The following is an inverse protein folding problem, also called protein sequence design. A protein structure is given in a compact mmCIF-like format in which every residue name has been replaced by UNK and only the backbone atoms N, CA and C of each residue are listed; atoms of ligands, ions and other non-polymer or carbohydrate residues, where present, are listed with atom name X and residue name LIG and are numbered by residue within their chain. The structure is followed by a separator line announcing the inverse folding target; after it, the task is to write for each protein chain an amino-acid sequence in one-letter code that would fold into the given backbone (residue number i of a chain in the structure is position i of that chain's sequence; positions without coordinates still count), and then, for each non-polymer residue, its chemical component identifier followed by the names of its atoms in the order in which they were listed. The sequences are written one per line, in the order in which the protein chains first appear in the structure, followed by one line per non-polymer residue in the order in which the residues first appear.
data_IF_608051796058
#
_entry.id   IF_608051796058
#
_cell.length_a   1.000
_cell.length_b   1.000
_cell.length_c   1.000
_cell.angle_alpha   90.00
_cell.angle_beta   90.00
_cell.angle_gamma   90.00
#
_symmetry.space_group_name_H-M   'P 1'
#
loop_
_entity.id
_entity.type
_entity.pdbx_description
1 polymer ?
#
# COMPACT_ATOMS: atom_id res chain seq x y z
N UNK A 1 -37.45 -13.71 20.20
CA UNK A 1 -37.17 -13.80 18.55
C UNK A 1 -35.39 -13.17 18.64
N UNK A 2 -34.58 -13.80 18.46
CA UNK A 2 -32.90 -13.01 18.18
C UNK A 2 -33.46 -13.34 17.21
N UNK A 3 -32.92 -11.90 16.26
CA UNK A 3 -32.39 -12.21 14.92
C UNK A 3 -31.12 -12.52 14.59
N UNK A 4 -31.23 -13.52 13.48
CA UNK A 4 -29.92 -13.98 12.96
C UNK A 4 -28.12 -13.28 12.99
N UNK A 5 -27.66 -13.65 13.89
CA UNK A 5 -26.32 -13.13 13.59
C UNK A 5 -25.85 -12.86 12.00
N UNK A 6 -25.11 -11.84 12.05
CA UNK A 6 -24.66 -11.63 10.78
C UNK A 6 -23.24 -12.54 10.47
N UNK A 7 -23.48 -12.71 10.01
CA UNK A 7 -22.17 -14.10 9.16
C UNK A 7 -21.44 -13.40 8.77
N UNK A 8 -20.22 -13.92 8.88
CA UNK A 8 -18.85 -13.37 8.62
C UNK A 8 -18.46 -13.20 7.27
N UNK A 9 -18.90 -12.72 6.70
CA UNK A 9 -18.00 -12.18 5.26
C UNK A 9 -17.06 -11.04 5.84
N UNK A 10 -15.31 -11.11 5.65
CA UNK A 10 -14.56 -9.69 5.92
C UNK A 10 -15.92 -8.63 5.40
N UNK A 11 -16.47 -8.37 6.28
CA UNK A 11 -17.55 -7.28 6.03
C UNK A 11 -16.28 -5.51 5.27
N UNK A 12 -16.43 -5.19 3.77
CA UNK A 12 -15.99 -4.46 3.67
C UNK A 12 -15.61 -3.18 4.54
N UNK A 13 -16.80 -2.97 5.45
CA UNK A 13 -16.69 -2.09 7.00
C UNK A 13 -14.94 -2.21 7.33
N UNK A 14 -14.41 -3.20 7.78
CA UNK A 14 -13.45 -3.60 8.32
C UNK A 14 -11.86 -3.39 7.76
N UNK A 15 -12.20 -3.16 6.21
CA UNK A 15 -11.12 -2.87 5.37
C UNK A 15 -10.89 -1.30 4.67
N UNK A 16 -11.81 -0.82 5.64
CA UNK A 16 -11.74 0.84 5.35
C UNK A 16 -12.10 1.35 6.57
N UNK A 17 -11.79 0.80 7.75
CA UNK A 17 -11.85 1.80 8.73
C UNK A 17 -10.42 2.40 9.53
N UNK A 18 -9.25 1.96 9.38
CA UNK A 18 -8.39 2.99 9.43
C UNK A 18 -7.35 3.12 7.95
N UNK A 19 -6.56 4.26 7.93
CA UNK A 19 -5.56 4.80 7.05
C UNK A 19 -4.74 3.70 6.75
N UNK A 20 -4.25 2.97 7.65
CA UNK A 20 -2.99 1.70 6.95
C UNK A 20 -4.02 0.54 6.60
N UNK A 21 -5.20 0.39 6.51
CA UNK A 21 -6.07 -0.75 6.09
C UNK A 21 -6.58 0.24 4.89
N UNK A 22 -6.30 0.97 4.57
CA UNK A 22 -6.88 1.91 3.21
C UNK A 22 -5.86 1.69 2.54
N UNK A 23 -4.56 1.84 2.95
CA UNK A 23 -3.01 2.07 2.15
C UNK A 23 -2.27 1.29 1.97
N UNK A 24 -2.67 -0.26 2.63
CA UNK A 24 -2.23 -1.36 2.13
C UNK A 24 -2.87 -2.28 1.27
N UNK A 25 -4.33 -1.65 1.31
CA UNK A 25 -5.21 -2.10 0.23
C UNK A 25 -5.15 -1.64 -1.04
N UNK A 26 -4.68 -0.55 -1.26
CA UNK A 26 -4.52 0.34 -2.51
C UNK A 26 -3.16 -0.04 -2.65
N UNK A 27 -1.96 -0.27 -2.43
CA UNK A 27 -0.95 -1.13 -2.45
C UNK A 27 -0.97 -2.68 -3.21
N UNK A 28 -2.07 -3.73 -2.35
CA UNK A 28 -2.31 -4.63 -3.01
C UNK A 28 -3.13 -4.60 -4.34
N UNK A 29 -4.21 -3.66 -4.34
CA UNK A 29 -4.09 -3.22 -5.89
C UNK A 29 -3.64 -2.70 -6.92
N UNK A 30 -2.62 -2.03 -6.25
CA UNK A 30 -1.59 -1.20 -7.34
C UNK A 30 -0.23 -2.47 -7.99
N UNK A 31 -0.41 -3.45 -6.43
CA UNK A 31 0.85 -5.01 -7.14
C UNK A 31 -0.05 -5.63 -8.06
N UNK A 32 -1.51 -5.77 -8.27
CA UNK A 32 -2.37 -6.54 -8.62
C UNK A 32 -2.27 -6.18 -10.15
N UNK A 33 -2.23 -4.82 -10.47
CA UNK A 33 -2.45 -4.27 -11.64
C UNK A 33 -1.15 -4.07 -12.53
N UNK A 34 -0.38 -3.65 -11.78
CA UNK A 34 0.91 -2.89 -12.39
C UNK A 34 2.34 -3.54 -11.76
N UNK A 35 2.71 -4.93 -11.32
CA UNK A 35 3.98 -5.42 -10.66
C UNK A 35 4.66 -5.76 -11.95
N UNK A 36 3.83 -6.20 -12.89
CA UNK A 36 5.13 -6.81 -14.32
C UNK A 36 5.32 -5.76 -14.93
N UNK A 37 4.75 -4.92 -15.21
CA UNK A 37 4.48 -3.41 -16.26
C UNK A 37 5.17 -2.37 -15.47
N UNK A 38 4.94 -1.78 -14.30
CA UNK A 38 5.54 -0.96 -13.95
C UNK A 38 6.12 -0.77 -12.27
N UNK A 39 7.16 -1.95 -12.23
CA UNK A 39 7.79 -2.25 -11.49
C UNK A 39 8.61 -1.12 -10.40
N UNK A 40 9.34 -0.21 -11.21
CA UNK A 40 9.78 1.58 -10.70
C UNK A 40 8.62 2.14 -9.34
N UNK A 41 7.25 2.25 -10.28
CA UNK A 41 6.19 2.75 -9.40
C UNK A 41 5.66 2.41 -8.52
N UNK A 42 5.90 0.88 -8.70
CA UNK A 42 5.52 -0.26 -7.36
C UNK A 42 6.55 0.14 -6.19
N UNK A 43 7.97 0.09 -6.34
CA UNK A 43 8.76 0.12 -5.62
C UNK A 43 9.01 1.68 -5.25
N UNK A 44 8.73 2.48 -5.74
CA UNK A 44 8.84 4.21 -5.54
C UNK A 44 7.38 3.94 -4.42
N UNK A 45 6.26 3.65 -4.58
CA UNK A 45 5.00 3.48 -3.71
C UNK A 45 5.67 2.85 -2.75
N UNK A 46 5.89 1.65 -2.57
CA UNK A 46 6.28 1.25 -1.27
C UNK A 46 7.78 1.90 -0.24
N UNK A 47 8.01 2.83 -1.14
CA UNK A 47 9.04 3.50 -0.11
C UNK A 47 8.58 4.62 0.10
N UNK A 48 7.42 5.10 -0.17
CA UNK A 48 6.78 6.49 -0.17
C UNK A 48 6.04 6.36 1.05
N UNK A 49 5.22 5.24 0.57
CA UNK A 49 3.85 4.34 2.04
C UNK A 49 4.92 4.38 3.68
N UNK A 50 6.26 4.35 3.58
CA UNK A 50 7.16 4.10 4.65
C UNK A 50 6.98 2.31 4.94
N UNK A 51 6.91 1.73 3.76
CA UNK A 51 6.70 -0.01 3.62
C UNK A 51 8.54 -0.40 3.16
N UNK A 52 9.32 0.47 3.87
CA UNK A 52 11.13 0.29 3.52
C UNK A 52 11.39 -1.37 4.39
N UNK A 53 10.62 -1.43 5.14
CA UNK A 53 11.37 -2.73 5.43
C UNK A 53 10.85 -4.13 4.46
N UNK A 54 10.42 -4.31 3.48
CA UNK A 54 10.41 -5.11 2.35
C UNK A 54 11.50 -5.04 1.26
N UNK A 55 11.69 -3.56 1.09
CA UNK A 55 13.02 -3.38 0.05
C UNK A 55 14.43 -3.10 0.55
N UNK A 56 14.44 -2.83 2.01
CA UNK A 56 15.70 -3.23 2.55
C UNK A 56 15.44 -3.99 4.11
N UNK A 57 15.44 -5.36 3.15
CA UNK A 57 16.90 -6.45 4.39
C UNK A 57 17.65 -5.31 4.61
N UNK A 58 17.69 -4.59 5.71
CA UNK A 58 19.01 -3.79 6.68
C UNK A 58 19.82 -5.02 6.53
N UNK A 59 21.07 -5.46 6.51
CA UNK A 59 22.04 -6.26 6.63
C UNK A 59 21.53 -7.54 5.86
N UNK A 60 22.17 -7.47 4.62
CA UNK A 60 23.07 -8.37 4.74
C UNK A 60 24.69 -8.33 5.47
N UNK A 61 24.38 -8.82 6.23
CA UNK A 61 25.59 -8.68 7.64
C UNK A 61 26.57 -9.45 7.08
N UNK A 62 27.79 -9.12 6.36
CA UNK A 62 28.46 -10.17 5.95
C UNK A 62 29.20 -10.83 7.11
N UNK A 63 28.74 -11.63 7.87
CA UNK A 63 29.45 -12.47 8.56
C UNK A 63 30.61 -13.09 7.39
N UNK A 64 32.17 -13.04 8.00
CA UNK A 64 32.89 -13.29 7.34
C UNK A 64 33.26 -15.00 7.49
N UNK A 65 32.02 -15.45 6.91
CA UNK A 65 32.22 -17.21 7.15
C UNK A 65 31.52 -17.96 5.88
N UNK A 66 31.14 -16.94 4.72
CA UNK A 66 30.89 -17.60 3.32
C UNK A 66 29.88 -18.39 3.11
N UNK A 67 28.57 -18.64 3.85
CA UNK A 67 27.68 -19.56 3.72
C UNK A 67 26.34 -18.76 4.04
N UNK A 68 25.34 -17.70 2.91
CA UNK A 68 24.31 -17.58 3.77
C UNK A 68 23.15 -18.94 2.67
N UNK A 69 22.37 -19.48 3.89
CA UNK A 69 21.40 -20.32 3.99
C UNK A 69 20.01 -18.83 4.63
N UNK A 70 19.79 -18.71 2.49
CA UNK A 70 18.42 -17.67 2.86
C UNK A 70 17.22 -18.58 3.27
N UNK A 71 16.52 -18.35 4.00
CA UNK A 71 15.51 -19.56 5.14
C UNK A 71 14.40 -18.65 3.76
N UNK A 72 14.33 -19.91 2.60
CA UNK A 72 13.37 -18.90 1.94
C UNK A 72 11.67 -19.70 1.77
N UNK A 73 11.08 -18.88 3.34
CA UNK A 73 10.02 -18.74 3.04
C UNK A 73 8.84 -17.80 1.99
N UNK A 74 7.75 -18.01 1.30
CA UNK A 74 7.26 -17.98 0.37
C UNK A 74 6.79 -16.47 -0.09
N UNK A 75 7.25 -15.19 0.88
CA UNK A 75 7.34 -14.08 0.70
C UNK A 75 9.14 -13.49 0.50
N UNK A 76 9.92 -14.49 0.32
CA UNK A 76 11.15 -13.65 -0.19
C UNK A 76 11.26 -13.66 -1.67
N UNK A 77 10.44 -14.23 -2.43
CA UNK A 77 10.76 -14.62 -3.76
C UNK A 77 10.76 -13.60 -4.98
N UNK A 78 10.02 -12.31 -4.15
CA UNK A 78 10.19 -11.34 -4.71
C UNK A 78 10.85 -10.06 -4.25
N UNK A 79 11.53 -10.21 -2.75
CA UNK A 79 12.53 -9.08 -2.82
C UNK A 79 13.68 -9.07 -3.52
N UNK A 80 14.11 -10.01 -4.24
CA UNK A 80 15.25 -10.09 -4.86
C UNK A 80 15.45 -9.42 -5.90
N UNK A 81 14.11 -9.61 -6.80
CA UNK A 81 14.03 -9.32 -8.08
C UNK A 81 14.17 -7.95 -7.94
N UNK A 82 13.23 -7.27 -6.89
CA UNK A 82 12.82 -5.93 -6.68
C UNK A 82 14.51 -4.92 -6.23
N UNK A 83 15.12 -5.50 -5.24
CA UNK A 83 16.47 -4.43 -4.65
C UNK A 83 16.91 -4.74 -6.13
N UNK A 84 17.07 -6.02 -6.86
CA UNK A 84 18.13 -5.72 -7.92
C UNK A 84 17.71 -4.64 -8.82
N UNK A 85 16.20 -4.33 -9.25
CA UNK A 85 15.51 -3.79 -10.17
C UNK A 85 15.75 -2.00 -9.38
N UNK A 86 15.54 -2.24 -7.70
CA UNK A 86 15.86 -1.10 -7.37
C UNK A 86 17.44 0.10 -7.53
N UNK A 87 18.36 -0.83 -7.82
CA UNK A 87 19.56 -0.43 -7.52
C UNK A 87 19.80 -0.13 -8.99
N UNK A 88 19.65 -0.97 -10.03
CA UNK A 88 19.73 -0.42 -11.26
C UNK A 88 19.01 0.84 -11.88
N UNK A 89 18.06 1.38 -11.64
CA UNK A 89 16.83 2.11 -11.43
C UNK A 89 16.65 3.03 -10.85
N UNK A 90 17.83 3.52 -9.42
CA UNK A 90 17.86 4.52 -7.97
C UNK A 90 17.66 5.02 -8.46
N UNK A 91 18.08 6.17 -9.56
CA UNK A 91 17.56 8.02 -10.13
C UNK A 91 16.27 7.94 -10.31
N UNK A 92 15.84 7.34 -11.29
CA UNK A 92 14.02 7.40 -11.50
C UNK A 92 13.17 7.03 -10.12
N UNK A 93 14.02 5.84 -9.27
CA UNK A 93 12.59 5.81 -8.22
C UNK A 93 12.88 6.67 -7.13
N UNK A 94 13.72 7.31 -6.87
CA UNK A 94 13.96 8.10 -6.02
C UNK A 94 13.18 9.48 -6.15
N UNK A 95 13.75 9.95 -7.63
CA UNK A 95 12.75 11.10 -8.49
C UNK A 95 10.78 11.20 -7.77
N UNK A 96 10.69 9.71 -8.13
CA UNK A 96 9.14 9.41 -8.04
C UNK A 96 8.84 9.56 -6.37
N UNK A 97 9.45 9.08 -5.60
CA UNK A 97 9.12 8.79 -3.77
C UNK A 97 8.62 10.34 -3.35
N UNK A 98 9.58 11.17 -3.75
CA UNK A 98 8.87 12.71 -3.36
C UNK A 98 7.52 12.61 -3.83
N UNK A 99 6.92 12.89 -5.12
CA UNK A 99 5.99 12.75 -5.73
C UNK A 99 4.93 11.93 -4.78
N UNK A 100 4.80 10.62 -4.55
CA UNK A 100 4.38 9.65 -4.35
C UNK A 100 3.66 10.40 -2.72
N UNK A 101 5.14 10.40 -1.57
CA UNK A 101 4.85 11.32 -0.62
C UNK A 101 3.68 12.17 -0.68
N UNK A 102 3.21 13.10 -1.56
CA UNK A 102 2.87 14.10 -1.40
C UNK A 102 1.11 13.41 -1.80
N UNK A 103 1.34 12.44 -2.66
CA UNK A 103 0.09 11.76 -2.77
C UNK A 103 -0.61 11.12 -1.88
N UNK A 104 -0.19 10.41 -1.32
CA UNK A 104 -0.58 9.91 0.44
C UNK A 104 -0.82 10.83 1.08
N UNK A 105 0.10 12.34 1.48
CA UNK A 105 -0.59 13.11 2.31
C UNK A 105 -1.82 13.70 2.10
N UNK A 106 -1.71 13.68 1.17
CA UNK A 106 -3.19 14.01 0.23
C UNK A 106 -4.48 13.45 0.54
N UNK A 107 -4.05 12.02 0.10
CA UNK A 107 -5.34 11.38 0.23
C UNK A 107 -5.62 10.90 1.71
N UNK A 108 -4.62 10.55 2.65
CA UNK A 108 -4.58 10.63 4.22
C UNK A 108 -5.83 12.15 4.73
N UNK A 109 -5.39 12.95 4.13
CA UNK A 109 -6.44 14.09 4.73
C UNK A 109 -7.86 13.72 4.28
N UNK A 110 -8.31 13.43 2.90
CA UNK A 110 -9.27 13.05 2.00
C UNK A 110 -9.71 12.24 3.11
N UNK A 111 -9.08 11.13 3.16
CA UNK A 111 -9.92 10.02 3.86
C UNK A 111 -10.67 10.60 5.46
N UNK A 112 -9.10 11.23 6.39
CA UNK A 112 -9.70 11.65 7.64
C UNK A 112 -11.31 12.46 7.44
N UNK A 113 -10.91 13.51 6.45
CA UNK A 113 -12.38 13.87 6.27
C UNK A 113 -13.56 13.23 6.06
N UNK A 114 -13.40 12.28 5.23
CA UNK A 114 -14.83 11.45 5.13
C UNK A 114 -14.89 10.71 6.03
N UNK A 115 -13.90 10.14 6.91
CA UNK A 115 -14.12 9.17 8.63
C UNK A 115 -14.70 10.59 9.11
N UNK A 116 -14.26 11.37 9.25
CA UNK A 116 -14.91 12.50 10.48
C UNK A 116 -16.06 13.21 9.80
N UNK A 117 -16.41 12.95 8.65
CA UNK A 117 -18.04 13.47 8.37
C UNK A 117 -18.97 12.47 8.45
N UNK A 118 -18.48 11.03 8.53
CA UNK A 118 -19.46 9.74 9.21
C UNK A 118 -19.44 10.04 10.50
N UNK A 119 -18.71 10.34 11.54
CA UNK A 119 -18.37 9.99 12.73
C UNK A 119 -19.57 11.67 12.89
N UNK A 120 -19.05 11.78 12.66
CA UNK A 120 -20.21 13.57 12.87
C UNK A 120 -21.90 13.24 12.24
N UNK A 121 -21.83 12.03 11.50
CA UNK A 121 -23.26 11.48 10.99
C UNK A 121 -24.15 12.41 10.20
N UNK A 122 -22.65 13.04 9.35
CA UNK A 122 -22.89 13.52 7.59
C UNK A 122 -23.23 12.84 6.54
N UNK A 123 -22.89 11.53 6.27
CA UNK A 123 -22.78 10.48 6.01
C UNK A 123 -23.18 9.12 6.59
N UNK A 124 -23.84 8.46 5.87
CA UNK A 124 -24.48 7.11 5.82
C UNK A 124 -23.10 6.04 5.70
N UNK A 125 -23.24 4.71 6.63
CA UNK A 125 -21.85 3.88 6.35
C UNK A 125 -22.02 3.60 4.75
N UNK A 126 -23.05 3.55 4.15
CA UNK A 126 -22.82 3.33 2.36
C UNK A 126 -22.25 4.68 1.42
N UNK A 127 -22.82 5.99 2.11
CA UNK A 127 -22.25 6.71 1.16
C UNK A 127 -20.62 6.70 1.61
N UNK A 128 -20.23 6.36 3.23
CA UNK A 128 -18.35 6.93 3.05
C UNK A 128 -18.39 5.52 2.36
N UNK A 129 -18.28 4.37 2.56
CA UNK A 129 -18.32 3.23 1.36
C UNK A 129 -17.67 3.61 -0.39
N UNK A 130 -18.69 3.98 -0.46
CA UNK A 130 -18.36 4.65 -1.72
C UNK A 130 -17.57 5.81 -2.24
N UNK A 131 -17.67 6.68 -1.26
CA UNK A 131 -16.93 7.63 -0.73
C UNK A 131 -15.22 7.25 -1.13
N UNK A 132 -14.97 6.20 -0.08
CA UNK A 132 -13.85 5.90 0.20
C UNK A 132 -12.93 5.03 -1.44
N UNK A 133 -14.32 4.26 -1.41
CA UNK A 133 -13.96 3.58 -2.67
C UNK A 133 -13.50 4.37 -4.00
N UNK A 134 -14.34 5.53 -4.17
CA UNK A 134 -13.47 6.45 -5.40
C UNK A 134 -12.20 7.39 -4.98
N UNK A 135 -12.01 7.03 -4.01
CA UNK A 135 -10.89 7.87 -3.43
C UNK A 135 -9.79 6.45 -3.76
N UNK A 136 -9.74 5.43 -3.17
CA UNK A 136 -8.88 4.08 -3.83
C UNK A 136 -8.64 4.58 -5.33
N UNK A 137 -9.84 4.52 -5.95
CA UNK A 137 -9.79 4.58 -7.32
C UNK A 137 -8.65 6.13 -7.67
N UNK A 138 -8.80 7.07 -7.25
CA UNK A 138 -8.35 8.35 -7.24
C UNK A 138 -6.67 8.17 -6.96
N UNK A 139 -6.78 7.25 -5.96
CA UNK A 139 -5.26 7.42 -5.03
C UNK A 139 -4.51 6.82 -6.36
N UNK A 140 -5.00 5.73 -6.69
CA UNK A 140 -4.12 4.74 -7.85
C UNK A 140 -3.68 5.02 -9.11
N UNK A 141 -5.10 5.71 -9.77
CA UNK A 141 -4.53 6.91 -10.70
C UNK A 141 -4.11 7.89 -10.78
N UNK A 142 -3.73 8.33 -9.39
CA UNK A 142 -2.46 9.52 -9.24
C UNK A 142 -1.16 9.32 -9.01
N UNK A 143 -0.91 7.87 -8.44
CA UNK A 143 0.25 7.29 -8.40
C UNK A 143 0.95 6.74 -9.62
N UNK A 144 0.09 6.66 -10.72
CA UNK A 144 0.15 6.08 -12.42
C UNK A 144 0.37 7.42 -12.95
N UNK A 145 -0.05 8.68 -12.45
CA UNK A 145 0.49 10.01 -13.48
C UNK A 145 1.54 10.52 -13.01
N UNK A 146 1.66 10.11 -11.54
CA UNK A 146 3.02 11.03 -10.85
C UNK A 146 4.44 10.34 -11.24
#
# INVERSE_FOLDING_TARGET
MAEPSKDTAPSAQGLYTTWDAFLKQAIREYYDRSWTTRKGNFIALLIAAGQTSFALAKDSVVDGSGTKKVAIGAGLLLALPMVSYFVRNRKSIINKVGAYKAVIADHEKRYLEIQAGWRDGKYQVTDRNLMIDGLMKQFIKQVDDA
#
